data_IF_657700921331
#
_entry.id   IF_657700921331
#
_cell.length_a   1.000
_cell.length_b   1.000
_cell.length_c   1.000
_cell.angle_alpha   90.00
_cell.angle_beta   90.00
_cell.angle_gamma   90.00
#
_symmetry.space_group_name_H-M   'P 1'
#
loop_
_entity.id
_entity.type
_entity.pdbx_description
1 polymer ?
#
# COMPACT_ATOMS: atom_id res chain seq x y z
N UNK A 1 13.63 5.54 6.22
CA UNK A 1 12.56 4.66 7.18
C UNK A 1 12.64 5.37 8.66
N UNK A 2 11.65 5.21 8.72
CA UNK A 2 11.11 6.24 10.16
C UNK A 2 10.27 4.75 10.91
N UNK A 3 11.18 4.20 12.04
CA UNK A 3 10.41 3.41 13.41
C UNK A 3 10.20 3.99 14.67
N UNK A 4 9.28 3.32 14.78
CA UNK A 4 9.06 3.85 16.62
C UNK A 4 8.67 1.77 17.35
N UNK A 5 9.16 2.23 18.41
CA UNK A 5 8.64 1.10 19.29
C UNK A 5 8.02 1.29 20.67
N UNK A 6 7.17 0.60 20.56
CA UNK A 6 6.39 1.06 21.75
C UNK A 6 6.17 -0.56 22.51
N UNK A 7 6.84 -0.52 23.54
CA UNK A 7 7.18 -2.09 24.23
C UNK A 7 6.24 -2.90 24.87
N UNK A 8 4.85 -2.17 25.08
CA UNK A 8 3.89 -2.71 25.86
C UNK A 8 2.67 -3.00 24.74
N UNK A 9 2.94 -3.01 23.25
CA UNK A 9 2.15 -3.27 22.33
C UNK A 9 2.53 -4.42 21.61
N UNK A 10 1.49 -5.61 21.22
CA UNK A 10 1.78 -6.46 20.28
C UNK A 10 1.98 -6.48 19.14
N UNK A 11 1.19 -5.09 18.35
CA UNK A 11 1.11 -5.03 17.13
C UNK A 11 1.66 -4.15 16.53
N UNK A 12 2.42 -4.37 15.14
CA UNK A 12 3.01 -3.02 14.30
C UNK A 12 1.94 -2.47 13.34
N UNK A 13 2.22 -1.10 12.96
CA UNK A 13 1.59 -1.22 11.41
C UNK A 13 2.56 -0.52 10.58
N UNK A 14 2.97 -0.50 9.61
CA UNK A 14 3.79 0.22 8.50
C UNK A 14 2.90 0.60 7.08
N UNK A 15 3.74 1.70 6.85
CA UNK A 15 3.19 2.57 5.84
C UNK A 15 4.42 2.61 4.45
N UNK A 16 3.98 3.00 3.28
CA UNK A 16 5.04 3.40 2.26
C UNK A 16 4.19 4.86 1.81
N UNK A 17 5.07 5.91 2.19
CA UNK A 17 5.15 6.97 1.35
C UNK A 17 6.23 6.88 0.44
N UNK A 18 5.36 7.86 -0.78
CA UNK A 18 6.18 8.38 -2.17
C UNK A 18 5.66 9.78 -2.08
N UNK A 19 7.08 10.66 -2.27
CA UNK A 19 6.94 12.07 -2.17
C UNK A 19 5.90 12.42 -4.27
N UNK A 20 5.79 11.52 -4.21
CA UNK A 20 4.54 12.00 -5.41
C UNK A 20 3.48 12.31 -5.73
N UNK A 21 2.69 12.94 -6.68
CA UNK A 21 0.83 12.61 -6.66
C UNK A 21 0.86 13.98 -8.03
N UNK A 22 -0.30 13.73 -7.91
CA UNK A 22 -1.22 14.67 -9.58
C UNK A 22 -0.43 15.97 -9.69
N UNK A 23 0.14 16.61 -8.56
CA UNK A 23 0.93 17.80 -9.03
C UNK A 23 2.47 17.19 -9.66
N UNK A 24 3.03 16.34 -9.49
CA UNK A 24 3.84 16.05 -10.08
C UNK A 24 3.51 15.41 -11.91
N UNK A 25 2.56 14.91 -11.97
CA UNK A 25 1.92 14.47 -13.66
C UNK A 25 2.03 15.80 -14.40
N UNK A 26 2.48 15.55 -15.78
CA UNK A 26 2.38 16.12 -16.50
C UNK A 26 0.79 16.02 -18.02
N UNK A 27 0.80 16.94 -18.79
CA UNK A 27 -0.77 16.54 -19.42
C UNK A 27 -0.96 15.63 -20.14
N UNK A 28 0.28 14.73 -20.33
CA UNK A 28 0.08 13.39 -21.19
C UNK A 28 -0.13 12.34 -20.09
N UNK A 29 0.49 12.47 -18.93
CA UNK A 29 0.04 11.48 -17.69
C UNK A 29 -0.67 12.10 -16.74
N UNK A 30 -1.86 12.46 -16.80
CA UNK A 30 -2.36 12.93 -16.04
C UNK A 30 -3.69 12.20 -15.22
N UNK A 31 -3.66 11.23 -13.78
CA UNK A 31 -4.77 10.56 -13.36
C UNK A 31 -3.57 9.61 -13.05
N UNK A 32 -1.77 9.16 -13.20
CA UNK A 32 -1.40 8.47 -13.36
C UNK A 32 -1.11 8.14 -12.27
N UNK A 33 -0.96 8.51 -11.06
CA UNK A 33 -1.11 8.77 -9.78
C UNK A 33 -1.80 7.65 -8.54
N UNK A 34 -3.27 8.85 -9.14
CA UNK A 34 -4.28 8.24 -9.08
C UNK A 34 -4.89 6.50 -9.16
N UNK A 35 -4.00 6.50 -10.58
CA UNK A 35 -4.31 5.20 -11.47
C UNK A 35 -3.65 4.14 -10.82
N UNK A 36 -2.03 4.18 -10.38
CA UNK A 36 -1.15 3.42 -10.04
C UNK A 36 -1.68 3.44 -8.77
N UNK A 37 -2.03 4.07 -7.34
CA UNK A 37 -2.87 3.83 -6.12
C UNK A 37 -3.46 2.85 -6.35
N UNK A 38 -4.88 2.67 -7.26
CA UNK A 38 -6.01 1.60 -7.18
C UNK A 38 -5.10 -0.15 -8.01
N UNK A 39 -4.42 0.41 -8.67
CA UNK A 39 -3.02 -1.02 -9.50
C UNK A 39 -2.67 -2.09 -8.21
N UNK A 40 -2.06 -1.04 -6.99
CA UNK A 40 -1.66 -1.41 -6.27
C UNK A 40 -2.40 -2.68 -5.35
N UNK A 41 -3.40 -2.47 -5.35
CA UNK A 41 -4.48 -3.31 -4.49
C UNK A 41 -5.26 -4.52 -5.74
N UNK A 42 -4.78 -4.46 -7.02
CA UNK A 42 -5.26 -5.30 -7.54
C UNK A 42 -4.25 -6.44 -7.71
N UNK A 43 -3.22 -6.91 -7.10
CA UNK A 43 -2.54 -7.45 -7.03
C UNK A 43 -1.18 -7.73 -7.79
N UNK A 44 -0.22 -8.34 -7.68
CA UNK A 44 0.68 -9.25 -8.42
C UNK A 44 1.41 -9.66 -9.25
N UNK A 45 2.11 -10.17 -10.47
CA UNK A 45 2.04 -11.11 -11.00
C UNK A 45 1.95 -12.43 -10.15
N UNK A 46 2.44 -12.79 -9.23
CA UNK A 46 2.68 -13.60 -8.53
C UNK A 46 1.91 -14.32 -7.36
N UNK A 47 0.61 -13.30 -7.00
CA UNK A 47 -0.46 -12.97 -6.33
C UNK A 47 -2.11 -12.24 -6.53
N UNK A 48 -2.70 -12.92 -6.74
CA UNK A 48 -4.06 -12.11 -6.94
C UNK A 48 -4.20 -11.52 -5.61
N UNK A 49 -5.06 -10.20 -5.42
CA UNK A 49 -5.68 -9.24 -4.69
C UNK A 49 -6.83 -9.88 -3.87
N UNK A 50 -7.29 -11.28 -4.01
CA UNK A 50 -8.28 -11.66 -3.04
C UNK A 50 -7.07 -12.88 -2.21
N UNK A 51 -5.81 -13.31 -3.11
CA UNK A 51 -5.09 -13.95 -2.24
C UNK A 51 -3.97 -13.03 -0.68
N UNK A 52 -3.94 -11.69 -1.63
CA UNK A 52 -2.82 -10.87 -0.71
C UNK A 52 -4.15 -10.51 0.47
N UNK A 53 -5.13 -10.03 0.31
CA UNK A 53 -6.17 -10.12 1.25
C UNK A 53 -6.59 -10.93 2.28
N UNK A 54 -6.26 -12.34 1.87
CA UNK A 54 -7.25 -13.19 3.18
C UNK A 54 -6.11 -13.81 3.70
N UNK A 55 -4.71 -13.59 3.07
CA UNK A 55 -3.18 -13.83 3.78
C UNK A 55 -3.33 -12.70 4.71
N UNK A 56 -3.26 -11.54 4.34
CA UNK A 56 -3.26 -10.37 5.64
C UNK A 56 -4.53 -10.45 6.71
N UNK A 57 -5.62 -10.88 6.04
CA UNK A 57 -6.87 -11.11 6.92
C UNK A 57 -6.89 -12.86 7.98
N UNK A 58 -5.92 -13.49 7.32
CA UNK A 58 -5.62 -14.51 8.59
C UNK A 58 -4.80 -14.59 9.40
N UNK A 59 -3.93 -13.39 9.30
CA UNK A 59 -2.90 -12.55 10.88
C UNK A 59 -3.61 -11.62 11.68
N UNK A 60 -4.97 -11.40 11.14
CA UNK A 60 -5.79 -10.60 11.75
C UNK A 60 -5.98 -9.26 11.64
N UNK A 61 -4.92 -9.01 10.52
CA UNK A 61 -4.53 -7.66 9.79
C UNK A 61 -5.86 -7.18 9.03
N UNK A 62 -5.29 -5.65 8.57
CA UNK A 62 -5.86 -5.11 7.10
C UNK A 62 -5.27 -4.25 6.86
N UNK A 63 -5.46 -3.89 5.74
CA UNK A 63 -5.23 -3.11 4.64
C UNK A 63 -5.76 -2.34 3.91
#
# INVERSE_FOLDING_TARGET
MLTETIPHVKSFSLGFWFNVGSRDENLKSNGIAHFIEHMLFKGTKKRSARKIATDIESCGGYL
#
